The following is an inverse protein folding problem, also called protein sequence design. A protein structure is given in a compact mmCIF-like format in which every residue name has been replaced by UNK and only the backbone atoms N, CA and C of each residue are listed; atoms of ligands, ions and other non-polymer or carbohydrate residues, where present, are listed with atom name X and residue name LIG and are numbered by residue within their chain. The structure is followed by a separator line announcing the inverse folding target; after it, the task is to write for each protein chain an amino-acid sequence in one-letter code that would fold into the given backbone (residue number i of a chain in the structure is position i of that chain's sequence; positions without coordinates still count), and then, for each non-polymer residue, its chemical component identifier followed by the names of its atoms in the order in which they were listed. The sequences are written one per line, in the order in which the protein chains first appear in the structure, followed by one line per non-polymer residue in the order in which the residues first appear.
data_IF_979730699025
#
_entry.id   IF_979730699025
#
_cell.length_a   1.000
_cell.length_b   1.000
_cell.length_c   1.000
_cell.angle_alpha   90.00
_cell.angle_beta   90.00
_cell.angle_gamma   90.00
#
_symmetry.space_group_name_H-M   'P 1'
#
loop_
_entity.id
_entity.type
_entity.pdbx_description
1 polymer ?
#
# COMPACT_ATOMS: atom_id res chain seq x y z
N UNK A 1 -37.64 -11.05 39.76
CA UNK A 1 -36.06 -11.05 39.86
C UNK A 1 -35.76 -10.97 38.15
N UNK A 2 -34.81 -10.49 37.93
CA UNK A 2 -34.34 -10.60 36.24
C UNK A 2 -33.00 -11.03 36.47
N UNK A 3 -32.81 -11.88 35.37
CA UNK A 3 -31.42 -12.53 35.31
C UNK A 3 -31.16 -11.91 34.08
N UNK A 4 -29.77 -10.88 33.98
CA UNK A 4 -28.92 -10.72 33.15
C UNK A 4 -28.18 -11.22 32.49
N UNK A 5 -28.79 -11.62 31.37
CA UNK A 5 -27.36 -12.04 30.25
C UNK A 5 -26.89 -11.26 29.56
N UNK A 6 -25.18 -11.01 30.01
CA UNK A 6 -24.52 -10.32 29.01
C UNK A 6 -23.74 -11.46 28.26
N UNK A 7 -24.40 -11.24 26.78
CA UNK A 7 -23.56 -12.04 26.05
C UNK A 7 -22.98 -11.19 25.67
N UNK A 8 -21.96 -10.41 25.54
CA UNK A 8 -20.62 -9.76 24.47
C UNK A 8 -20.35 -10.84 23.56
N UNK A 9 -20.42 -9.99 22.55
CA UNK A 9 -20.42 -10.48 20.90
C UNK A 9 -18.81 -10.04 20.75
N UNK A 10 -17.88 -11.03 20.40
CA UNK A 10 -16.80 -11.05 19.80
C UNK A 10 -16.94 -10.55 18.63
N UNK A 11 -16.70 -8.86 17.96
CA UNK A 11 -16.73 -8.78 17.03
C UNK A 11 -15.83 -9.22 16.45
N UNK A 12 -15.90 -10.54 15.06
CA UNK A 12 -15.12 -11.22 14.19
C UNK A 12 -14.49 -10.16 13.21
N UNK A 13 -13.41 -10.03 13.38
CA UNK A 13 -13.14 -8.61 12.33
C UNK A 13 -12.29 -9.47 11.07
N UNK A 14 -12.89 -9.59 10.00
CA UNK A 14 -12.36 -10.40 9.17
C UNK A 14 -11.49 -9.70 8.40
N UNK A 15 -10.15 -10.01 8.45
CA UNK A 15 -9.01 -10.30 7.73
C UNK A 15 -8.89 -9.67 6.10
N UNK A 16 -9.36 -8.91 5.76
CA UNK A 16 -9.31 -8.62 3.98
C UNK A 16 -7.89 -9.17 3.77
N UNK A 17 -8.25 -9.88 2.20
CA UNK A 17 -6.60 -10.02 1.37
C UNK A 17 -6.55 -8.61 0.69
N UNK A 18 -6.97 -7.23 1.50
CA UNK A 18 -7.10 -6.17 1.26
C UNK A 18 -5.44 -4.95 0.80
N UNK A 19 -4.96 -4.84 0.19
CA UNK A 19 -3.30 -4.28 0.72
C UNK A 19 -3.96 -2.70 0.92
N UNK A 20 -2.89 -2.53 2.20
CA UNK A 20 -3.26 -1.28 2.71
C UNK A 20 -3.59 -0.34 1.61
N UNK A 21 -4.75 0.93 1.96
CA UNK A 21 -5.56 1.90 1.07
C UNK A 21 -6.43 1.02 0.62
N UNK A 22 -6.79 0.04 0.67
CA UNK A 22 -8.44 -0.52 -0.20
C UNK A 22 -9.46 -0.30 1.39
N UNK A 23 -9.49 0.96 2.21
CA UNK A 23 -10.51 0.60 3.25
C UNK A 23 -10.37 1.51 3.74
N UNK A 24 -11.36 2.09 4.99
CA UNK A 24 -12.03 2.86 5.64
C UNK A 24 -11.56 2.52 7.12
N UNK A 25 -10.24 1.62 7.20
CA UNK A 25 -10.07 1.09 8.51
C UNK A 25 -8.85 1.31 9.02
N UNK A 26 -8.45 2.07 9.87
CA UNK A 26 -7.63 2.90 10.75
C UNK A 26 -6.88 1.44 10.88
N UNK A 27 -5.47 1.97 9.65
CA UNK A 27 -4.43 0.84 8.91
C UNK A 27 -2.81 0.98 9.89
N UNK A 28 -2.95 -0.35 10.78
CA UNK A 28 -2.07 -0.34 11.79
C UNK A 28 -0.82 -1.02 11.08
N UNK A 29 0.13 -0.18 11.39
CA UNK A 29 1.36 -0.36 10.74
C UNK A 29 2.23 -1.50 11.43
N UNK A 30 1.91 -2.61 11.49
CA UNK A 30 2.09 -4.01 12.08
C UNK A 30 3.55 -3.95 12.21
N UNK A 31 4.44 -3.78 10.70
CA UNK A 31 5.35 -4.15 10.27
C UNK A 31 6.55 -3.04 10.16
N UNK A 32 6.08 -1.81 10.76
CA UNK A 32 6.98 -0.58 10.69
C UNK A 32 7.47 -0.23 9.16
N UNK A 33 6.47 -0.60 8.06
CA UNK A 33 6.77 -0.53 6.54
C UNK A 33 6.66 1.25 6.36
N UNK A 34 6.64 2.29 7.22
CA UNK A 34 6.53 3.88 7.07
C UNK A 34 8.02 3.82 7.07
N UNK A 35 8.73 3.81 8.00
CA UNK A 35 10.44 3.74 7.52
C UNK A 35 11.11 3.42 6.31
N UNK A 36 10.57 1.98 6.45
CA UNK A 36 11.06 1.50 4.66
C UNK A 36 10.66 2.29 3.60
N UNK A 37 9.43 2.51 3.64
CA UNK A 37 8.85 3.63 2.56
C UNK A 37 9.54 5.28 2.77
N UNK A 38 9.90 5.78 3.79
CA UNK A 38 10.27 6.80 3.49
C UNK A 38 11.60 6.68 3.16
N UNK A 39 12.38 5.63 3.28
CA UNK A 39 14.35 5.54 2.94
C UNK A 39 13.72 5.64 1.22
N UNK A 40 12.66 4.97 0.79
CA UNK A 40 12.86 4.31 -0.41
C UNK A 40 11.89 5.35 -1.04
N UNK A 41 11.59 6.22 -0.47
CA UNK A 41 11.05 7.75 -1.40
C UNK A 41 12.03 8.50 -1.75
N UNK A 42 12.90 8.70 -0.61
CA UNK A 42 13.87 9.29 -0.25
C UNK A 42 15.19 8.86 -1.41
N UNK A 43 15.90 8.06 -0.92
CA UNK A 43 16.29 7.36 -2.69
C UNK A 43 15.77 7.54 -3.78
N UNK A 44 14.91 7.51 -4.28
CA UNK A 44 13.99 7.31 -5.61
C UNK A 44 14.14 9.10 -6.12
N UNK A 45 14.18 10.00 -5.09
CA UNK A 45 13.93 11.19 -5.18
C UNK A 45 15.56 11.99 -5.38
N UNK A 46 16.55 11.41 -4.29
CA UNK A 46 17.84 11.68 -4.75
C UNK A 46 18.54 10.90 -5.78
N UNK A 47 17.78 9.70 -6.15
CA UNK A 47 19.26 8.98 -7.48
C UNK A 47 18.06 8.72 -8.91
N UNK A 48 18.72 9.23 -9.98
CA UNK A 48 17.50 9.19 -11.15
C UNK A 48 19.12 8.52 -12.36
N UNK A 49 18.87 7.00 -13.27
CA UNK A 49 17.85 6.60 -12.40
C UNK A 49 18.02 5.58 -11.53
N UNK A 50 16.82 4.70 -10.57
CA UNK A 50 17.10 4.23 -9.70
C UNK A 50 16.03 2.70 -10.04
N UNK A 51 16.30 2.08 -9.64
CA UNK A 51 15.80 0.77 -10.31
C UNK A 51 15.59 -0.03 -8.45
N UNK A 52 14.85 -0.04 -8.11
CA UNK A 52 14.42 -0.96 -6.56
C UNK A 52 13.25 -2.04 -7.11
N UNK A 53 14.18 -3.47 -6.46
CA UNK A 53 13.26 -4.84 -6.30
C UNK A 53 12.61 -5.15 -5.02
N UNK A 54 11.33 -4.96 -4.93
CA UNK A 54 10.56 -5.86 -3.41
C UNK A 54 10.81 -7.48 -3.76
N UNK A 55 10.83 -7.75 -2.92
CA UNK A 55 10.86 -9.49 -2.76
C UNK A 55 10.46 -9.71 -1.57
N UNK A 56 9.71 -11.30 -1.43
CA UNK A 56 9.11 -11.55 -0.08
C UNK A 56 8.12 -12.60 -0.84
N UNK A 57 7.48 -13.09 0.21
CA UNK A 57 6.57 -13.99 0.06
C UNK A 57 5.36 -13.98 0.36
N UNK A 58 4.11 -14.59 -0.30
CA UNK A 58 2.91 -14.22 -0.81
C UNK A 58 2.23 -13.89 0.92
N UNK A 59 1.43 -12.85 0.38
CA UNK A 59 0.85 -12.40 1.83
C UNK A 59 1.69 -11.14 2.76
N UNK A 60 2.97 -11.37 1.94
CA UNK A 60 3.99 -10.28 3.26
C UNK A 60 3.94 -8.78 3.09
N UNK A 61 2.99 -8.05 2.44
CA UNK A 61 2.02 -7.00 2.28
C UNK A 61 3.28 -6.00 1.01
N UNK A 62 3.69 -6.36 0.20
CA UNK A 62 5.04 -5.88 -0.23
C UNK A 62 4.23 -5.11 -1.51
N UNK A 63 2.60 -4.78 -2.15
CA UNK A 63 2.22 -4.12 -2.54
C UNK A 63 1.55 -3.28 -1.65
N UNK A 64 1.38 -3.49 -0.72
CA UNK A 64 1.44 -2.15 0.26
C UNK A 64 2.52 -1.24 1.16
N UNK A 65 3.59 -1.92 0.97
CA UNK A 65 4.74 -1.14 0.92
C UNK A 65 4.79 -0.26 -0.15
N UNK A 66 4.68 -0.86 -1.36
CA UNK A 66 5.10 0.25 -2.55
C UNK A 66 3.77 1.33 -2.91
N UNK A 67 3.18 1.09 -1.87
CA UNK A 67 1.75 1.96 -1.84
C UNK A 67 1.56 3.22 -1.09
N UNK A 68 2.47 2.78 0.10
CA UNK A 68 3.05 3.68 1.46
C UNK A 68 4.15 4.58 0.84
N UNK A 69 5.27 4.28 -0.13
CA UNK A 69 6.11 4.58 -0.92
C UNK A 69 5.54 5.65 -2.14
N UNK A 70 4.61 5.05 -2.78
CA UNK A 70 3.64 6.16 -3.36
C UNK A 70 3.43 7.19 -2.75
N UNK A 71 2.80 7.00 -1.88
CA UNK A 71 2.19 7.98 -0.80
C UNK A 71 2.94 9.31 -0.29
N UNK A 72 4.44 8.21 0.27
CA UNK A 72 5.58 9.07 0.87
C UNK A 72 5.95 10.05 -0.43
N UNK A 73 6.46 9.73 -1.58
CA UNK A 73 6.62 10.36 -2.81
C UNK A 73 5.87 11.65 -3.04
N UNK A 74 4.10 11.69 -3.21
CA UNK A 74 3.48 12.61 -3.16
C UNK A 74 3.22 13.10 -2.72
N UNK A 75 3.53 13.54 -0.48
CA UNK A 75 3.67 14.18 0.59
C UNK A 75 4.75 15.20 0.50
N UNK A 76 6.01 14.45 -0.23
CA UNK A 76 7.43 14.86 0.17
C UNK A 76 8.14 16.17 -0.83
N UNK A 77 7.17 16.98 -1.95
CA UNK A 77 7.27 16.89 -2.91
C UNK A 77 5.89 18.29 -3.36
N UNK A 78 6.22 19.29 -3.70
CA UNK A 78 4.78 20.36 -4.13
C UNK A 78 5.87 20.93 -5.50
N UNK A 79 4.81 20.84 -6.81
CA UNK A 79 4.40 18.95 -7.11
C UNK A 79 5.39 18.30 -7.18
N UNK A 80 4.67 17.25 -6.63
CA UNK A 80 5.52 15.83 -6.61
C UNK A 80 5.49 15.22 -7.95
N UNK A 81 6.11 14.19 -8.18
CA UNK A 81 6.30 12.93 -8.99
C UNK A 81 5.40 12.49 -9.48
N UNK A 82 4.89 11.94 -10.67
CA UNK A 82 3.70 11.22 -11.02
C UNK A 82 3.87 9.77 -11.18
N UNK A 83 3.68 9.03 -10.46
CA UNK A 83 3.12 7.77 -10.00
C UNK A 83 2.75 6.83 -11.39
N UNK A 84 3.06 5.91 -11.58
CA UNK A 84 2.69 4.79 -12.62
C UNK A 84 2.54 3.78 -12.04
N UNK A 85 1.35 2.86 -11.95
CA UNK A 85 1.28 1.66 -11.77
C UNK A 85 1.00 1.06 -12.91
N UNK A 86 1.70 -0.23 -12.76
CA UNK A 86 2.20 -1.15 -13.90
C UNK A 86 1.59 -2.77 -13.70
N UNK A 87 1.03 -3.34 -13.99
CA UNK A 87 0.64 -4.78 -13.73
C UNK A 87 0.62 -5.76 -14.54
N UNK A 88 2.21 -6.64 -14.69
CA UNK A 88 2.30 -7.27 -16.31
C UNK A 88 1.52 -8.37 -16.18
N UNK A 89 0.54 -9.07 -15.10
CA UNK A 89 -0.19 -10.32 -15.40
C UNK A 89 -1.80 -10.16 -15.78
N UNK A 90 -2.01 -8.49 -15.82
CA UNK A 90 -2.98 -8.13 -15.83
C UNK A 90 -3.48 -7.65 -17.25
N UNK A 91 -2.22 -7.53 -18.10
CA UNK A 91 -2.14 -7.15 -19.34
C UNK A 91 -1.80 -8.24 -20.40
N UNK A 92 -2.17 -9.16 -20.92
CA UNK A 92 -2.60 -10.10 -21.95
C UNK A 92 -3.57 -9.52 -22.85
N UNK A 93 -4.21 -8.89 -22.16
CA UNK A 93 -5.24 -8.18 -23.02
C UNK A 93 -5.59 -6.39 -23.74
N UNK A 94 -5.02 -5.71 -23.23
CA UNK A 94 -4.65 -4.16 -23.45
C UNK A 94 -4.13 -3.25 -24.00
N UNK A 95 -3.84 -3.21 -25.09
CA UNK A 95 -2.94 -1.86 -25.66
C UNK A 95 -3.49 -0.76 -25.31
N UNK A 96 -3.63 -0.13 -24.33
CA UNK A 96 -3.42 1.29 -24.26
C UNK A 96 -2.19 2.27 -23.89
N UNK A 97 -1.41 2.98 -24.99
CA UNK A 97 -0.18 3.42 -23.90
C UNK A 97 -0.59 4.99 -23.08
N UNK A 98 -0.30 4.17 -21.85
CA UNK A 98 0.09 5.40 -20.72
C UNK A 98 0.77 6.55 -20.92
N UNK A 99 -0.55 7.34 -21.39
CA UNK A 99 -0.30 9.32 -21.70
C UNK A 99 -1.10 10.17 -20.92
N UNK A 100 -0.92 10.61 -19.62
CA UNK A 100 -1.19 11.22 -18.86
C UNK A 100 -1.74 12.80 -19.81
N UNK A 101 -3.54 12.96 -20.06
CA UNK A 101 -3.62 14.36 -20.16
C UNK A 101 -3.59 15.56 -19.33
#
# INVERSE_FOLDING_TARGET
MSETQAGGRATLKLLTDQAIGEGNSEEYDGLDFTKYAQVLANAALGVSPLTIGVFGEWGTGKTSLMRLVEKELEEQQEPGPVSVWFNAWRQDQREVPLVPQ
#
